data_IF_733321326460
#
_entry.id   IF_733321326460
#
_cell.length_a   1.000
_cell.length_b   1.000
_cell.length_c   1.000
_cell.angle_alpha   90.00
_cell.angle_beta   90.00
_cell.angle_gamma   90.00
#
_symmetry.space_group_name_H-M   'P 1'
#
loop_
_entity.id
_entity.type
_entity.pdbx_description
1 polymer ?
#
# COMPACT_ATOMS: atom_id res chain seq x y z
N UNK A 1 30.25 -19.03 28.74
CA UNK A 1 28.92 -19.70 27.99
C UNK A 1 29.28 -18.47 26.90
N UNK A 2 29.69 -19.15 25.76
CA UNK A 2 29.00 -18.24 24.18
C UNK A 2 27.77 -18.63 23.82
N UNK A 3 26.86 -17.66 24.07
CA UNK A 3 25.37 -17.74 23.46
C UNK A 3 26.02 -17.85 21.96
N UNK A 4 25.34 -19.07 21.49
CA UNK A 4 25.21 -19.59 19.96
C UNK A 4 24.01 -19.44 19.28
N UNK A 5 23.34 -18.07 20.16
CA UNK A 5 21.60 -18.11 19.52
C UNK A 5 21.57 -16.93 18.65
N UNK A 6 22.20 -16.57 18.28
CA UNK A 6 22.43 -14.79 17.99
C UNK A 6 22.89 -14.92 15.83
N UNK A 7 23.95 -15.64 15.90
CA UNK A 7 24.61 -15.65 14.62
C UNK A 7 24.02 -16.83 13.58
N UNK A 8 23.24 -17.25 13.91
CA UNK A 8 22.21 -18.00 13.01
C UNK A 8 20.93 -17.51 12.27
N UNK A 9 20.52 -16.25 13.40
CA UNK A 9 19.19 -15.88 12.85
C UNK A 9 19.79 -14.75 12.14
N UNK A 10 21.19 -13.66 11.96
CA UNK A 10 21.36 -13.34 10.54
C UNK A 10 21.54 -13.72 9.20
N UNK A 11 21.87 -15.25 9.17
CA UNK A 11 22.10 -16.08 8.16
C UNK A 11 20.58 -16.37 7.54
N UNK A 12 19.81 -15.69 7.39
CA UNK A 12 18.56 -16.37 6.93
C UNK A 12 18.10 -14.58 6.66
N UNK A 13 18.03 -14.93 5.43
CA UNK A 13 17.92 -13.62 4.02
C UNK A 13 16.66 -13.81 3.96
N UNK A 14 15.59 -12.75 4.01
CA UNK A 14 14.53 -12.41 4.07
C UNK A 14 14.98 -11.33 2.36
N UNK A 15 14.83 -12.45 1.26
CA UNK A 15 15.11 -10.80 0.20
C UNK A 15 13.31 -11.17 -0.14
N UNK A 16 12.81 -9.91 -0.16
CA UNK A 16 11.88 -9.32 -0.66
C UNK A 16 12.11 -8.58 -2.11
N UNK A 17 11.83 -9.30 -3.24
CA UNK A 17 11.27 -9.27 -4.79
C UNK A 17 10.03 -8.76 -5.27
N UNK A 18 10.12 -7.65 -5.46
CA UNK A 18 8.62 -7.44 -5.86
C UNK A 18 8.70 -6.97 -7.20
N UNK A 19 9.69 -7.17 -8.16
CA UNK A 19 9.81 -7.33 -9.40
C UNK A 19 9.33 -8.03 -10.49
N UNK A 20 8.72 -9.36 -10.19
CA UNK A 20 8.62 -10.50 -10.74
C UNK A 20 7.04 -10.67 -11.16
N UNK A 21 6.22 -9.53 -10.66
CA UNK A 21 5.05 -10.33 -10.69
C UNK A 21 4.22 -9.23 -11.31
N UNK A 22 3.52 -9.18 -12.51
CA UNK A 22 2.48 -7.75 -13.02
C UNK A 22 2.31 -6.71 -11.48
N UNK A 23 3.00 -5.97 -11.93
CA UNK A 23 2.50 -4.25 -11.06
C UNK A 23 0.71 -4.33 -11.75
N UNK A 24 -0.28 -5.11 -10.80
CA UNK A 24 -0.92 -4.37 -10.57
C UNK A 24 -1.07 -3.38 -9.81
N UNK A 25 -1.65 -1.76 -10.32
CA UNK A 25 -1.75 -0.50 -9.27
C UNK A 25 -2.68 -1.14 -8.11
N UNK A 26 -3.39 -1.71 -7.90
CA UNK A 26 -4.45 -1.75 -7.20
C UNK A 26 -3.79 -3.00 -5.99
N UNK A 27 -3.10 -3.64 -6.65
CA UNK A 27 -2.31 -4.74 -4.88
C UNK A 27 -0.89 -4.42 -4.87
N UNK A 28 -0.60 -4.18 -3.43
CA UNK A 28 0.78 -4.80 -3.19
C UNK A 28 1.29 -6.33 -2.73
N UNK A 29 2.26 -6.33 -3.58
CA UNK A 29 2.62 -7.93 -3.46
C UNK A 29 4.04 -8.41 -2.74
N UNK A 30 4.23 -7.98 -1.78
CA UNK A 30 5.62 -8.77 -1.30
C UNK A 30 5.99 -10.36 -1.60
N UNK A 31 6.86 -10.75 -2.07
CA UNK A 31 7.23 -11.93 -1.77
C UNK A 31 8.81 -12.40 -0.98
N UNK A 32 8.35 -13.01 -0.05
CA UNK A 32 9.20 -13.70 0.88
C UNK A 32 10.33 -14.86 0.25
N UNK A 33 11.31 -14.99 0.25
CA UNK A 33 11.94 -16.28 -0.03
C UNK A 33 12.41 -16.50 1.30
N UNK A 34 12.83 -17.97 1.58
CA UNK A 34 13.43 -18.50 2.56
C UNK A 34 14.87 -18.80 2.10
N UNK A 35 15.82 -19.03 2.80
CA UNK A 35 16.97 -19.56 2.47
C UNK A 35 17.28 -20.01 4.06
N UNK A 36 17.60 -21.31 3.68
CA UNK A 36 18.16 -22.29 4.66
C UNK A 36 19.14 -23.50 4.31
N UNK A 37 20.09 -23.83 5.80
CA UNK A 37 21.15 -24.72 4.87
C UNK A 37 19.85 -26.47 4.93
N UNK A 38 18.79 -26.43 5.75
CA UNK A 38 18.50 -27.83 6.15
C UNK A 38 16.89 -27.10 6.66
N UNK A 39 16.02 -28.13 6.15
CA UNK A 39 14.49 -28.15 6.37
C UNK A 39 14.48 -27.75 8.06
N UNK A 40 13.50 -26.86 8.45
CA UNK A 40 13.34 -26.40 9.57
C UNK A 40 11.90 -25.76 10.20
N UNK A 41 10.90 -26.56 10.85
CA UNK A 41 9.72 -26.12 11.86
C UNK A 41 10.04 -24.61 12.29
N UNK A 42 9.59 -24.35 11.83
CA UNK A 42 8.78 -22.80 12.51
C UNK A 42 7.89 -21.94 11.98
N UNK A 43 7.54 -21.44 13.00
CA UNK A 43 6.37 -20.41 12.30
C UNK A 43 6.21 -19.13 12.13
N UNK A 44 6.31 -18.51 11.19
CA UNK A 44 6.43 -17.32 10.75
C UNK A 44 4.62 -16.76 11.02
N UNK A 45 5.07 -14.78 11.70
CA UNK A 45 3.82 -14.60 11.88
C UNK A 45 3.86 -13.45 10.68
N UNK A 46 2.78 -13.43 9.71
CA UNK A 46 2.49 -12.49 8.83
C UNK A 46 1.82 -11.14 9.44
N UNK A 47 2.19 -9.92 9.26
CA UNK A 47 1.62 -9.03 9.37
C UNK A 47 0.25 -8.71 8.57
N UNK A 48 -0.95 -8.56 8.80
CA UNK A 48 -1.80 -7.54 7.32
C UNK A 48 -2.31 -6.36 8.42
N UNK A 49 -1.76 -5.22 7.53
CA UNK A 49 -1.90 -4.04 7.69
C UNK A 49 -2.94 -3.37 8.23
N UNK A 50 -3.52 -2.72 8.79
CA UNK A 50 -4.57 -1.71 8.38
C UNK A 50 -4.87 -0.95 7.77
N UNK A 51 -4.14 -0.88 6.90
CA UNK A 51 -4.59 -0.03 4.96
C UNK A 51 -5.04 -0.45 4.28
N UNK A 52 -5.11 -2.63 4.51
CA UNK A 52 -5.41 -2.96 3.36
C UNK A 52 -7.14 -3.11 2.85
N UNK A 53 -7.41 -2.84 1.90
CA UNK A 53 -8.55 -3.00 1.21
C UNK A 53 -9.32 -3.57 1.09
N UNK A 54 -9.23 -4.65 1.24
CA UNK A 54 -9.86 -5.92 1.06
C UNK A 54 -9.46 -7.45 1.39
N UNK A 55 -9.27 -8.71 0.97
CA UNK A 55 -8.86 -9.70 1.11
C UNK A 55 -7.57 -9.72 0.83
N UNK A 56 -6.68 -10.29 1.87
CA UNK A 56 -5.69 -10.91 1.79
C UNK A 56 -5.49 -11.86 1.61
N UNK A 57 -4.71 -12.32 0.84
CA UNK A 57 -4.45 -14.06 0.17
C UNK A 57 -2.79 -14.24 0.42
N UNK A 58 -2.51 -15.51 0.90
CA UNK A 58 -1.15 -15.61 1.33
C UNK A 58 -0.72 -16.92 0.66
N UNK A 59 0.10 -17.04 0.00
CA UNK A 59 0.47 -18.26 -1.02
C UNK A 59 1.61 -18.89 -0.53
N UNK A 60 2.05 -19.93 -0.54
CA UNK A 60 3.16 -20.44 -0.23
C UNK A 60 3.63 -21.26 -1.91
N UNK A 61 4.72 -21.47 -2.49
CA UNK A 61 5.38 -22.11 -3.53
C UNK A 61 4.10 -22.37 -4.34
N UNK A 62 2.77 -20.83 -4.87
CA UNK A 62 2.15 -20.70 -5.64
C UNK A 62 0.46 -21.29 -4.79
N UNK A 63 0.63 -22.03 -3.83
CA UNK A 63 -0.48 -22.64 -3.34
C UNK A 63 -0.88 -21.70 -2.49
N UNK A 64 -1.79 -21.27 -2.18
CA UNK A 64 -2.90 -20.43 -1.40
C UNK A 64 -3.37 -21.54 -0.13
N UNK A 65 -2.49 -20.72 0.92
CA UNK A 65 -2.55 -21.49 2.56
C UNK A 65 -3.32 -20.63 3.63
N UNK A 66 -3.44 -19.34 3.43
CA UNK A 66 -4.38 -18.24 3.91
C UNK A 66 -4.85 -17.38 3.16
N UNK A 67 -6.36 -16.97 3.38
CA UNK A 67 -7.32 -15.78 3.25
C UNK A 67 -7.63 -15.23 4.59
N UNK A 68 -7.97 -13.78 4.21
CA UNK A 68 -8.08 -13.29 5.73
C UNK A 68 -8.70 -12.09 5.25
N UNK A 69 -9.81 -11.38 5.65
CA UNK A 69 -9.90 -10.31 6.01
C UNK A 69 -10.46 -9.07 6.60
N UNK A 70 -9.57 -10.05 8.31
CA UNK A 70 -9.12 -9.15 8.96
C UNK A 70 -7.66 -8.09 8.98
N UNK A 71 -7.71 -6.81 9.15
CA UNK A 71 -6.59 -6.11 9.32
C UNK A 71 -6.24 -6.27 10.82
N UNK A 72 -4.65 -5.43 11.27
CA UNK A 72 -4.22 -5.27 11.78
C UNK A 72 -3.69 -6.73 13.09
N UNK A 73 -3.59 -7.70 12.24
CA UNK A 73 -3.82 -8.86 12.90
C UNK A 73 -2.25 -9.71 12.58
N UNK A 74 -1.88 -10.54 12.93
CA UNK A 74 -1.24 -11.24 12.60
C UNK A 74 -1.70 -12.83 12.31
N UNK A 75 -1.24 -13.79 11.03
CA UNK A 75 -1.61 -14.66 10.00
C UNK A 75 -0.16 -15.37 10.67
N UNK A 76 -0.39 -16.36 11.42
CA UNK A 76 0.96 -17.74 11.83
C UNK A 76 0.54 -18.62 10.66
N UNK A 77 1.92 -18.89 9.98
CA UNK A 77 2.29 -19.70 9.40
C UNK A 77 2.90 -20.82 10.15
N UNK A 78 2.59 -21.83 10.27
CA UNK A 78 3.61 -23.02 10.50
C UNK A 78 3.52 -24.29 9.51
N UNK A 79 4.71 -24.38 9.66
CA UNK A 79 5.25 -25.44 8.86
C UNK A 79 7.06 -25.70 8.82
N UNK A 80 7.27 -26.97 8.15
CA UNK A 80 8.64 -27.14 7.62
C UNK A 80 9.02 -26.50 6.60
N UNK A 81 9.70 -25.64 6.68
CA UNK A 81 10.55 -24.64 5.94
C UNK A 81 11.41 -25.19 5.10
N UNK A 82 11.41 -25.17 3.57
CA UNK A 82 13.24 -25.48 2.87
C UNK A 82 13.46 -24.34 2.46
N UNK A 83 14.56 -25.00 1.94
CA UNK A 83 15.33 -23.87 1.42
C UNK A 83 14.72 -23.35 -0.09
N UNK A 84 14.28 -22.11 -0.48
CA UNK A 84 13.89 -21.70 -1.58
C UNK A 84 12.59 -21.78 -1.72
N UNK A 85 11.94 -21.61 -0.07
CA UNK A 85 10.17 -21.71 -0.47
C UNK A 85 10.00 -20.44 -0.35
N UNK A 86 8.94 -19.65 -1.56
CA UNK A 86 8.64 -18.64 -1.32
C UNK A 86 6.68 -18.02 -1.13
N UNK A 87 7.02 -17.54 -0.02
CA UNK A 87 5.55 -16.70 0.46
C UNK A 87 5.54 -15.72 -0.68
N UNK A 88 4.10 -15.51 -1.31
CA UNK A 88 3.41 -14.16 -1.74
C UNK A 88 2.09 -14.10 -0.69
N UNK A 89 2.78 -12.29 -0.59
CA UNK A 89 1.15 -11.87 0.33
C UNK A 89 0.70 -10.80 -1.06
N UNK A 90 -0.25 -11.22 -1.18
CA UNK A 90 -1.59 -10.25 -1.85
C UNK A 90 -2.56 -9.48 -1.24
N UNK A 91 -2.06 -7.85 -1.06
CA UNK A 91 -2.27 -6.86 -0.02
C UNK A 91 -3.00 -5.51 -1.11
N UNK A 92 -4.49 -6.19 -1.04
CA UNK A 92 -5.00 -5.00 -1.77
C UNK A 92 -4.92 -3.62 -1.22
N UNK A 93 -4.98 -2.75 -2.25
CA UNK A 93 -4.71 -0.80 -1.93
C UNK A 93 -5.79 -0.86 -1.92
N UNK A 94 -6.53 0.43 -1.96
CA UNK A 94 -7.22 1.71 -2.23
C UNK A 94 -6.72 3.05 -1.56
N UNK A 95 -7.38 4.64 -2.30
CA UNK A 95 -7.38 5.49 -1.74
C UNK A 95 -7.88 5.58 -0.65
N UNK A 96 -7.27 6.36 0.54
CA UNK A 96 -7.94 6.32 1.46
C UNK A 96 -7.52 7.66 2.01
N UNK A 97 -8.62 8.61 2.98
CA UNK A 97 -8.19 9.64 3.45
C UNK A 97 -8.23 9.42 5.02
N UNK A 98 -7.19 10.55 5.68
CA UNK A 98 -7.03 10.54 7.01
C UNK A 98 -7.19 12.05 7.48
N UNK A 99 -7.93 12.16 8.00
CA UNK A 99 -8.27 13.73 8.49
C UNK A 99 -6.64 14.49 9.83
N UNK A 100 -7.16 15.55 9.48
CA UNK A 100 -6.14 15.70 11.14
C UNK A 100 -6.94 15.98 12.23
N UNK A 101 -6.39 15.80 13.04
CA UNK A 101 -7.06 15.14 14.73
C UNK A 101 -7.56 16.47 15.22
N UNK A 102 -6.84 17.51 14.90
CA UNK A 102 -7.52 19.05 15.05
C UNK A 102 -8.18 19.57 14.54
N UNK A 103 -8.13 19.27 13.17
CA UNK A 103 -9.05 20.00 12.06
C UNK A 103 -9.21 18.99 11.08
N UNK A 104 -10.87 18.23 10.94
CA UNK A 104 -11.19 17.31 10.40
C UNK A 104 -11.39 18.00 9.21
N UNK A 105 -11.19 18.78 8.59
CA UNK A 105 -12.04 19.90 7.15
C UNK A 105 -10.99 19.86 6.78
N UNK A 106 -9.58 19.66 7.35
CA UNK A 106 -8.46 19.14 6.80
C UNK A 106 -7.80 17.58 6.41
N UNK A 107 -7.86 17.06 5.06
CA UNK A 107 -7.43 15.63 4.71
C UNK A 107 -6.27 15.17 3.74
N UNK A 108 -5.01 14.75 4.43
CA UNK A 108 -3.73 13.97 3.44
C UNK A 108 -4.66 12.27 2.48
N UNK A 109 -4.64 12.05 1.46
CA UNK A 109 -4.82 11.03 0.54
C UNK A 109 -3.75 10.10 0.93
N UNK A 110 -3.88 8.74 1.23
CA UNK A 110 -3.03 7.86 0.96
C UNK A 110 -3.40 6.79 0.35
N UNK A 111 -2.80 6.12 -0.40
CA UNK A 111 -2.81 4.79 -1.37
C UNK A 111 -1.90 3.67 -0.26
N UNK A 112 -3.07 2.71 -0.19
CA UNK A 112 -2.54 1.55 1.11
C UNK A 112 -0.95 2.28 2.35
N UNK A 113 -0.13 1.96 2.09
CA UNK A 113 0.57 2.84 3.30
C UNK A 113 1.30 3.99 2.43
N UNK A 114 0.77 4.68 1.76
CA UNK A 114 2.10 5.72 1.09
C UNK A 114 0.76 6.84 1.19
N UNK A 115 1.34 8.24 1.54
CA UNK A 115 0.92 9.84 1.49
C UNK A 115 1.04 10.14 -0.17
N UNK A 116 0.07 10.35 0.05
CA UNK A 116 -0.28 11.13 -1.83
C UNK A 116 -0.21 12.56 -1.77
N UNK A 117 0.95 13.35 -2.46
CA UNK A 117 1.51 14.32 -2.89
C UNK A 117 0.41 15.00 -3.82
N UNK A 118 -0.36 16.22 -3.76
CA UNK A 118 -0.81 16.91 -4.55
C UNK A 118 0.03 17.99 -5.73
N UNK A 119 0.28 17.79 -6.76
CA UNK A 119 1.50 18.94 -7.16
C UNK A 119 0.37 19.82 -7.86
N UNK A 120 0.81 21.31 -6.46
CA UNK A 120 0.14 22.31 -6.66
C UNK A 120 1.15 23.49 -5.87
N UNK A 121 0.98 24.44 -6.59
CA UNK A 121 1.79 25.76 -6.26
C UNK A 121 0.98 26.29 -4.92
N UNK A 122 -0.15 26.37 -4.92
CA UNK A 122 -0.82 26.79 -3.77
C UNK A 122 -1.79 26.34 -3.20
N UNK A 123 -2.57 26.68 -1.44
CA UNK A 123 -3.42 25.93 -1.34
C UNK A 123 -4.95 25.70 -1.93
N UNK A 124 -5.68 24.32 -1.98
CA UNK A 124 -6.73 24.13 -2.44
C UNK A 124 -8.15 23.74 -2.24
N UNK A 125 -8.56 24.34 -1.77
CA UNK A 125 -10.09 23.83 -1.50
C UNK A 125 -10.64 22.79 -2.28
N UNK A 126 -11.06 21.77 -1.65
CA UNK A 126 -11.13 20.42 -2.43
C UNK A 126 -12.76 20.32 -2.32
N UNK A 127 -13.30 20.00 -3.31
CA UNK A 127 -15.16 20.08 -3.20
C UNK A 127 -15.39 18.54 -3.38
N UNK A 128 -16.11 18.30 -2.53
CA UNK A 128 -16.79 16.91 -2.39
C UNK A 128 -17.97 16.92 -2.93
N UNK A 129 -18.95 16.63 -4.05
CA UNK A 129 -19.80 16.49 -4.48
C UNK A 129 -21.04 15.73 -3.32
N UNK A 130 -21.93 15.69 -3.33
CA UNK A 130 -23.32 15.16 -1.95
C UNK A 130 -23.22 13.68 -2.50
N UNK A 131 -23.18 13.03 -1.40
CA UNK A 131 -23.38 11.27 -1.77
C UNK A 131 -21.85 10.92 -2.08
N UNK A 132 -20.72 11.52 -2.52
CA UNK A 132 -19.32 11.37 -2.70
C UNK A 132 -18.49 11.39 -1.00
N UNK A 133 -17.24 10.27 -0.93
CA UNK A 133 -16.09 10.29 0.00
C UNK A 133 -15.16 11.86 -1.05
N UNK A 134 -14.15 12.01 0.05
CA UNK A 134 -12.84 13.20 -0.40
C UNK A 134 -11.92 11.57 -1.13
N UNK A 135 -12.21 10.60 -0.91
CA UNK A 135 -11.15 9.20 -1.43
C UNK A 135 -11.84 9.30 -2.60
N UNK A 136 -12.86 9.23 -2.99
CA UNK A 136 -13.98 9.12 -4.42
C UNK A 136 -13.34 10.07 -5.45
N UNK A 137 -12.76 11.20 -5.05
CA UNK A 137 -12.57 12.60 -5.52
C UNK A 137 -10.88 11.47 -6.80
N UNK A 138 -10.28 10.90 -5.97
CA UNK A 138 -9.28 10.46 -6.92
C UNK A 138 -9.66 9.25 -8.06
N UNK A 139 -8.83 9.28 -9.22
CA UNK A 139 -9.54 8.22 -10.29
C UNK A 139 -7.57 7.87 -10.62
N UNK A 140 -7.21 6.77 -11.01
CA UNK A 140 -5.87 5.93 -10.77
C UNK A 140 -5.67 7.20 -12.62
N UNK A 141 -4.56 7.57 -12.68
CA UNK A 141 -4.14 8.46 -13.93
C UNK A 141 -3.33 6.70 -14.96
N UNK A 142 -3.74 6.49 -15.92
CA UNK A 142 -3.55 5.60 -16.53
C UNK A 142 -2.21 5.97 -17.51
N UNK A 143 -1.33 6.22 -16.80
CA UNK A 143 0.09 6.54 -16.78
C UNK A 143 1.04 5.21 -17.03
N UNK A 144 1.23 4.69 -17.99
CA UNK A 144 2.40 3.82 -18.61
C UNK A 144 3.76 4.48 -18.75
N UNK A 145 4.94 3.77 -17.67
CA UNK A 145 5.96 4.10 -18.02
C UNK A 145 7.12 2.89 -18.39
N UNK A 146 7.54 2.93 -19.24
CA UNK A 146 8.56 1.71 -19.34
C UNK A 146 7.69 0.29 -19.41
N UNK A 147 6.66 0.33 -19.35
CA UNK A 147 5.49 -0.89 -19.18
C UNK A 147 4.77 -1.38 -17.63
N UNK A 148 5.39 -0.26 -16.70
CA UNK A 148 5.31 -0.01 -15.67
C UNK A 148 3.93 0.53 -15.05
N UNK A 149 2.85 0.25 -14.41
CA UNK A 149 2.29 1.47 -14.09
C UNK A 149 2.75 1.93 -13.09
N UNK A 150 1.68 3.43 -12.99
CA UNK A 150 2.88 4.63 -11.62
C UNK A 150 1.41 4.20 -10.81
N UNK A 151 1.74 4.64 -9.59
CA UNK A 151 1.22 4.99 -8.62
C UNK A 151 0.21 6.48 -8.66
N UNK A 152 -0.10 7.26 -9.62
CA UNK A 152 -0.64 8.41 -9.71
C UNK A 152 -1.78 8.36 -10.28
N UNK A 153 -2.84 9.34 -9.61
CA UNK A 153 -3.84 9.84 -9.70
C UNK A 153 -4.27 11.39 -10.46
N UNK A 154 -5.70 11.68 -10.59
CA UNK A 154 -6.06 12.74 -11.07
C UNK A 154 -7.02 12.84 -10.09
N UNK A 155 -7.15 14.24 -10.05
CA UNK A 155 -8.49 14.72 -9.11
C UNK A 155 -9.71 14.72 -10.31
N UNK A 156 -11.19 14.66 -9.31
CA UNK A 156 -12.06 14.30 -10.63
C UNK A 156 -13.17 15.59 -9.96
N UNK A 157 -14.15 16.12 -10.49
CA UNK A 157 -15.20 16.71 -10.18
C UNK A 157 -14.29 18.26 -9.40
N UNK A 158 -13.12 18.91 -10.21
CA UNK A 158 -12.84 20.02 -9.49
C UNK A 158 -12.58 21.25 -10.89
N UNK A 159 -12.39 22.53 -10.80
CA UNK A 159 -12.55 23.49 -11.81
C UNK A 159 -11.21 23.28 -12.28
N UNK A 160 -10.27 23.30 -11.77
CA UNK A 160 -8.79 22.64 -12.25
C UNK A 160 -8.27 21.76 -11.74
N UNK A 161 -7.86 20.62 -12.87
CA UNK A 161 -7.47 19.15 -12.43
C UNK A 161 -5.82 19.37 -11.59
N UNK A 162 -6.06 18.32 -11.01
CA UNK A 162 -4.18 18.21 -10.31
C UNK A 162 -4.33 16.54 -9.95
N UNK A 163 -2.79 16.45 -10.07
CA UNK A 163 -2.48 15.13 -10.08
C UNK A 163 -1.81 14.79 -8.71
N UNK A 164 -2.00 13.93 -8.33
CA UNK A 164 -1.59 12.97 -6.90
C UNK A 164 -0.66 12.07 -7.46
N UNK A 165 0.80 12.09 -6.82
CA UNK A 165 1.74 11.55 -7.12
C UNK A 165 2.24 10.85 -5.69
N UNK A 166 2.42 9.24 -5.58
CA UNK A 166 3.59 9.28 -4.53
C UNK A 166 4.41 9.74 -4.02
N UNK A 167 4.71 10.28 -2.60
CA UNK A 167 5.46 11.35 -1.69
C UNK A 167 6.56 11.37 -2.28
N UNK A 168 7.38 10.10 -1.90
CA UNK A 168 8.61 9.82 -2.79
C UNK A 168 9.19 9.77 -4.00
N UNK A 169 7.98 10.06 -4.92
CA UNK A 169 8.00 10.34 -6.39
C UNK A 169 7.95 11.62 -7.00
N UNK A 170 8.12 12.86 -5.75
CA UNK A 170 7.92 13.98 -5.61
C UNK A 170 9.51 14.90 -6.22
N UNK A 171 9.49 15.79 -7.19
CA UNK A 171 10.80 16.24 -7.31
C UNK A 171 10.97 17.26 -6.83
N UNK A 172 11.53 18.12 -7.72
CA UNK A 172 11.22 20.04 -7.29
C UNK A 172 10.02 20.56 -7.15
N UNK A 173 8.86 19.77 -7.64
CA UNK A 173 7.48 20.93 -8.15
C UNK A 173 6.89 21.11 -6.60
N UNK A 174 6.82 22.15 -6.96
CA UNK A 174 5.38 22.34 -5.82
C UNK A 174 4.42 21.51 -5.31
N UNK A 175 4.33 21.56 -4.15
CA UNK A 175 2.93 19.78 -3.60
C UNK A 175 2.36 20.18 -2.17
N UNK A 176 0.98 20.15 -2.18
CA UNK A 176 0.29 20.04 -0.73
C UNK A 176 0.51 18.76 -0.84
N UNK A 177 0.31 18.11 0.73
CA UNK A 177 0.13 17.03 1.47
C UNK A 177 -1.46 16.86 2.26
N UNK A 178 -1.90 18.56 2.51
CA UNK A 178 -2.92 18.42 3.34
C UNK A 178 -3.87 19.27 2.66
N UNK A 179 -5.17 19.25 2.33
CA UNK A 179 -6.10 19.84 1.25
C UNK A 179 -7.55 19.84 2.09
N UNK A 180 -7.46 21.26 2.36
CA UNK A 180 -9.03 21.01 3.32
C UNK A 180 -9.83 20.85 2.38
N UNK A 181 -11.13 20.09 3.04
CA UNK A 181 -12.19 19.73 2.06
C UNK A 181 -14.09 20.05 2.41
N UNK A 182 -14.34 20.62 1.50
CA UNK A 182 -15.75 20.71 1.84
C UNK A 182 -16.80 20.12 1.15
N UNK A 183 -18.28 19.79 1.63
CA UNK A 183 -18.97 19.54 0.80
C UNK A 183 -19.82 20.30 -0.14
N UNK A 184 -19.86 19.93 -1.08
CA UNK A 184 -21.18 21.25 -2.11
C UNK A 184 -21.79 20.19 -2.78
N UNK A 185 -23.33 21.34 -2.02
CA UNK A 185 -24.34 20.96 -2.87
C UNK A 185 -23.99 20.17 -4.59
N UNK A 186 -25.06 19.63 -4.78
CA UNK A 186 -25.07 18.85 -6.56
C UNK A 186 -25.33 20.83 -7.08
N UNK A 187 -24.39 21.23 -8.02
CA UNK A 187 -25.50 22.01 -8.88
C UNK A 187 -25.80 21.44 -10.08
N UNK A 188 -27.08 21.55 -9.64
CA UNK A 188 -28.15 21.09 -10.75
C UNK A 188 -27.86 21.63 -12.02
#
# INVERSE_FOLDING_TARGET
VRSRGLGDVYKRQVLTDTRKWPSNPDKLVPCIQIRTPESVLMTLMIRIPAWVSGKVRIYVNDREVACTDQRSVFVPLERNWEDNDVIRIVLPRAVTCEPLPDRSDMTAFLYGPVVLAGLCEEERLLHVPEGCRPEDLLTHDNEREWGSWKSTFRITGQERGMRFVPLYEVGYEPYGIYFPVKNSPVKM
#
